data_IF_993991573661
#
_entry.id   IF_993991573661
#
_cell.length_a   1.000
_cell.length_b   1.000
_cell.length_c   1.000
_cell.angle_alpha   90.00
_cell.angle_beta   90.00
_cell.angle_gamma   90.00
#
_symmetry.space_group_name_H-M   'P 1'
#
loop_
_entity.id
_entity.type
_entity.pdbx_description
1 polymer ?
#
# COMPACT_ATOMS: atom_id res chain seq x y z
N UNK A 1 -12.42 32.65 0.74
CA UNK A 1 -11.02 31.98 1.32
C UNK A 1 -11.14 30.54 1.87
N UNK A 2 -11.07 30.61 3.20
CA UNK A 2 -11.54 29.09 4.23
C UNK A 2 -12.78 28.96 4.39
N UNK A 3 -13.97 30.40 4.14
CA UNK A 3 -14.89 29.90 3.92
C UNK A 3 -15.67 30.57 3.00
N UNK A 4 -15.33 29.74 1.64
CA UNK A 4 -15.55 29.78 -0.05
C UNK A 4 -16.24 28.81 0.30
N UNK A 5 -16.85 29.27 -0.86
CA UNK A 5 -18.19 27.78 -1.51
C UNK A 5 -17.56 27.15 -2.31
N UNK A 6 -16.35 26.94 -3.33
CA UNK A 6 -15.46 26.58 -4.21
C UNK A 6 -14.46 25.59 -3.09
N UNK A 7 -14.83 24.30 -2.92
CA UNK A 7 -13.72 23.65 -2.12
C UNK A 7 -12.41 23.19 -2.73
N UNK A 8 -12.37 23.36 -3.96
CA UNK A 8 -10.82 23.76 -4.58
C UNK A 8 -10.30 24.57 -4.00
N UNK A 9 -10.60 26.01 -3.68
CA UNK A 9 -9.90 27.18 -3.46
C UNK A 9 -9.22 26.98 -1.95
N UNK A 10 -10.67 26.62 -1.62
CA UNK A 10 -10.23 26.46 0.34
C UNK A 10 -9.54 25.49 0.38
N UNK A 11 -9.22 24.47 -0.29
CA UNK A 11 -8.18 23.27 -0.26
C UNK A 11 -6.54 23.81 -0.67
N UNK A 12 -6.73 24.52 -1.72
CA UNK A 12 -4.76 25.50 -2.36
C UNK A 12 -5.46 26.62 -0.92
N UNK A 13 -6.14 27.13 -0.40
CA UNK A 13 -5.95 28.13 0.67
C UNK A 13 -5.19 27.28 1.98
N UNK A 14 -5.79 26.37 2.55
CA UNK A 14 -5.53 25.29 3.26
C UNK A 14 -4.09 24.64 3.30
N UNK A 15 -3.58 24.29 2.22
CA UNK A 15 -2.18 23.88 1.34
C UNK A 15 -1.15 24.91 1.25
N UNK A 16 -1.91 25.94 1.47
CA UNK A 16 -0.80 27.44 1.20
C UNK A 16 -0.62 27.86 2.48
N UNK A 17 -1.50 27.97 3.74
CA UNK A 17 -1.55 28.24 5.33
C UNK A 17 -0.63 27.11 5.38
N UNK A 18 -0.74 25.99 5.25
CA UNK A 18 -0.11 24.84 5.66
C UNK A 18 1.51 24.79 5.30
N UNK A 19 2.27 25.67 4.35
CA UNK A 19 3.64 25.58 4.22
C UNK A 19 3.77 27.09 4.79
N UNK A 20 3.06 27.81 5.71
CA UNK A 20 3.38 28.71 6.28
C UNK A 20 3.77 28.05 7.72
N UNK A 21 4.75 27.83 8.74
CA UNK A 21 5.19 27.24 9.58
C UNK A 21 4.74 27.49 11.15
N UNK A 22 4.96 28.83 11.05
CA UNK A 22 4.85 30.15 12.38
C UNK A 22 3.95 30.53 12.22
N UNK A 23 2.68 30.96 11.89
CA UNK A 23 1.53 31.46 12.16
C UNK A 23 0.68 30.58 13.82
N UNK A 24 0.88 32.29 14.28
CA UNK A 24 -0.32 31.36 15.69
C UNK A 24 -1.30 31.48 15.07
N UNK A 25 -2.37 30.95 15.73
CA UNK A 25 -4.28 30.41 15.69
C UNK A 25 -4.53 31.02 17.01
N UNK A 26 -5.72 31.60 16.83
CA UNK A 26 -6.37 32.34 17.79
C UNK A 26 -7.80 31.65 17.86
N UNK A 27 -8.60 31.63 18.98
CA UNK A 27 -9.72 30.98 19.31
C UNK A 27 -10.67 31.18 18.24
N UNK A 28 -10.99 32.64 17.64
CA UNK A 28 -11.98 32.30 16.36
C UNK A 28 -11.74 31.79 15.06
N UNK A 29 -10.54 32.22 14.84
CA UNK A 29 -9.33 31.07 13.69
C UNK A 29 -9.77 30.03 13.86
N UNK A 30 -9.22 29.21 14.83
CA UNK A 30 -9.88 28.16 15.52
C UNK A 30 -10.98 27.10 15.51
N UNK A 31 -12.29 28.09 15.93
CA UNK A 31 -13.30 27.54 15.83
C UNK A 31 -14.00 27.73 13.84
N UNK A 32 -12.95 28.36 12.70
CA UNK A 32 -13.60 28.30 11.33
C UNK A 32 -13.01 27.26 11.08
N UNK A 33 -11.21 26.70 11.84
CA UNK A 33 -11.30 25.58 11.40
C UNK A 33 -12.10 24.09 11.59
N UNK A 34 -11.99 23.82 12.91
CA UNK A 34 -13.06 23.15 13.37
C UNK A 34 -14.28 22.80 12.82
N UNK A 35 -14.93 23.81 12.01
CA UNK A 35 -16.20 23.86 11.80
C UNK A 35 -16.01 23.17 10.69
N UNK A 36 -15.11 23.41 9.06
CA UNK A 36 -14.33 22.89 7.69
C UNK A 36 -14.03 21.41 8.55
N UNK A 37 -13.17 21.13 9.34
CA UNK A 37 -12.87 19.68 10.09
C UNK A 37 -14.39 18.52 10.02
N UNK A 38 -15.19 19.68 10.12
CA UNK A 38 -17.17 18.69 10.25
C UNK A 38 -17.35 18.49 9.00
N UNK A 39 -16.87 18.88 7.84
CA UNK A 39 -17.23 18.33 6.59
C UNK A 39 -16.82 16.89 5.72
N UNK A 40 -18.11 16.68 5.04
CA UNK A 40 -17.75 15.35 4.51
C UNK A 40 -16.43 15.25 3.52
N UNK A 41 -16.11 16.47 2.70
CA UNK A 41 -14.78 16.31 2.17
C UNK A 41 -13.53 15.71 2.96
N UNK A 42 -13.05 14.54 2.54
CA UNK A 42 -11.99 13.86 2.96
C UNK A 42 -10.51 14.61 2.70
N UNK A 43 -10.27 15.26 1.37
CA UNK A 43 -8.66 15.72 1.13
C UNK A 43 -8.43 17.47 2.35
N UNK A 44 -10.23 17.88 2.23
CA UNK A 44 -10.13 19.58 3.35
C UNK A 44 -9.77 18.76 4.37
N UNK A 45 -10.97 17.68 5.09
CA UNK A 45 -10.33 17.17 6.63
C UNK A 45 -8.86 16.88 6.55
N UNK A 46 -8.32 16.14 5.87
CA UNK A 46 -7.16 15.38 6.03
C UNK A 46 -6.03 17.43 6.02
N UNK A 47 -6.20 17.68 4.89
CA UNK A 47 -5.37 19.54 4.92
C UNK A 47 -5.80 20.52 6.14
N UNK A 48 -6.72 20.27 6.30
CA UNK A 48 -6.98 21.20 7.37
C UNK A 48 -5.98 20.03 9.25
N UNK A 49 -5.93 19.06 9.19
CA UNK A 49 -5.44 18.36 10.49
C UNK A 49 -3.53 18.60 9.73
N UNK A 50 -3.44 18.28 8.61
CA UNK A 50 -1.76 18.73 8.28
C UNK A 50 -1.40 20.37 8.62
N UNK A 51 -2.65 20.82 8.61
CA UNK A 51 -2.02 22.40 8.60
C UNK A 51 -2.42 22.52 10.47
N UNK A 52 -3.11 22.03 11.03
CA UNK A 52 -3.18 21.95 12.53
C UNK A 52 -2.34 21.62 13.45
N UNK A 53 -1.64 20.36 12.83
CA UNK A 53 -0.65 19.90 13.68
C UNK A 53 0.65 20.83 13.20
N UNK A 54 0.77 21.91 12.49
CA UNK A 54 2.02 22.67 11.90
C UNK A 54 1.66 24.08 12.77
N UNK A 55 0.95 24.47 13.16
CA UNK A 55 -0.10 25.59 13.05
C UNK A 55 0.72 26.00 14.99
N UNK A 56 1.33 27.35 15.35
CA UNK A 56 0.93 27.76 16.88
C UNK A 56 -0.07 27.60 17.07
N UNK A 57 -0.38 27.91 18.56
CA UNK A 57 -1.39 28.04 19.40
C UNK A 57 -1.49 28.96 20.79
N UNK A 58 -2.22 30.02 21.13
CA UNK A 58 -2.03 31.35 21.61
C UNK A 58 -2.22 30.17 23.48
N UNK A 59 -3.54 29.99 23.80
CA UNK A 59 -3.95 29.88 24.84
C UNK A 59 -4.09 28.42 25.45
N UNK A 60 -4.05 27.95 26.09
CA UNK A 60 -4.68 26.61 26.81
C UNK A 60 -5.68 26.15 26.66
N UNK A 61 -7.02 27.22 26.19
CA UNK A 61 -7.81 26.99 25.59
C UNK A 61 -8.14 26.93 24.14
N UNK A 62 -7.74 27.26 23.65
CA UNK A 62 -6.96 27.08 22.25
C UNK A 62 -6.78 25.33 22.12
N UNK A 63 -5.98 25.01 22.99
CA UNK A 63 -5.48 23.26 23.03
C UNK A 63 -6.61 22.61 23.34
N UNK A 64 -7.42 23.07 24.58
CA UNK A 64 -8.02 22.06 25.11
C UNK A 64 -9.63 22.39 23.69
N UNK A 65 -10.24 23.46 23.18
CA UNK A 65 -10.83 23.26 22.25
C UNK A 65 -10.35 22.95 20.42
N UNK A 66 -8.91 22.76 20.21
CA UNK A 66 -8.31 21.62 19.01
C UNK A 66 -8.98 20.52 19.60
N UNK A 67 -7.96 19.97 21.00
CA UNK A 67 -8.34 18.24 21.16
C UNK A 67 -9.81 18.01 21.22
N UNK A 68 -10.76 18.89 21.56
CA UNK A 68 -12.29 18.58 21.54
C UNK A 68 -12.27 18.54 19.62
N UNK A 69 -12.47 19.25 19.47
CA UNK A 69 -12.87 19.15 17.80
C UNK A 69 -12.08 18.01 17.10
N UNK A 70 -10.96 17.81 17.76
CA UNK A 70 -10.20 16.70 16.59
C UNK A 70 -11.13 15.23 17.51
N UNK A 71 -11.66 15.04 18.60
CA UNK A 71 -12.92 14.42 19.00
C UNK A 71 -13.52 14.07 18.50
N UNK A 72 -14.42 15.66 18.54
CA UNK A 72 -15.65 15.39 17.50
C UNK A 72 -15.29 15.23 16.14
N UNK A 73 -14.42 14.91 15.27
CA UNK A 73 -13.74 14.75 14.25
C UNK A 73 -13.94 13.26 14.45
N UNK A 74 -13.39 12.73 15.50
CA UNK A 74 -12.79 11.19 15.39
C UNK A 74 -14.14 10.73 15.73
N UNK A 75 -15.12 10.87 15.80
CA UNK A 75 -16.58 10.17 16.27
C UNK A 75 -17.53 10.31 14.97
N UNK A 76 -17.34 11.58 14.69
CA UNK A 76 -18.14 11.53 12.84
C UNK A 76 -17.02 11.00 11.85
N UNK A 77 -16.60 10.95 12.35
CA UNK A 77 -15.46 9.97 10.65
C UNK A 77 -14.30 8.71 11.73
N UNK A 78 -14.51 7.59 11.89
CA UNK A 78 -13.63 6.92 12.86
C UNK A 78 -12.67 6.07 11.60
N UNK A 79 -12.91 6.38 10.38
CA UNK A 79 -12.17 5.96 9.51
C UNK A 79 -10.96 6.78 9.33
N UNK A 80 -11.35 8.13 9.97
CA UNK A 80 -10.19 9.34 9.83
C UNK A 80 -8.96 9.05 10.94
N UNK A 81 -8.81 7.79 11.59
CA UNK A 81 -8.33 7.98 13.38
C UNK A 81 -6.63 7.84 13.41
N UNK A 82 -6.48 7.49 12.02
CA UNK A 82 -4.66 7.52 12.32
C UNK A 82 -4.52 8.77 11.79
N UNK A 83 -5.17 9.95 11.16
CA UNK A 83 -4.91 11.30 10.57
C UNK A 83 -4.94 12.20 12.03
N UNK A 84 -6.36 11.74 12.57
CA UNK A 84 -6.17 12.18 14.22
C UNK A 84 -5.14 12.38 14.93
N UNK A 85 -4.95 11.08 15.26
CA UNK A 85 -3.29 10.45 16.01
C UNK A 85 -1.76 11.47 15.59
N UNK A 86 -2.23 11.81 14.04
CA UNK A 86 -0.91 11.84 13.91
C UNK A 86 -1.10 13.48 14.65
N UNK A 87 -2.12 13.87 14.04
CA UNK A 87 -2.18 15.17 14.45
C UNK A 87 -1.97 15.61 15.94
N UNK A 88 -2.84 15.07 16.91
CA UNK A 88 -2.67 14.81 18.15
C UNK A 88 -1.03 14.54 19.26
N UNK A 89 -0.49 13.62 18.46
CA UNK A 89 1.19 13.54 18.14
C UNK A 89 1.86 14.64 18.02
N UNK A 90 1.40 15.29 17.08
CA UNK A 90 2.36 16.38 16.56
C UNK A 90 2.01 17.21 17.42
N UNK A 91 0.55 18.35 17.30
CA UNK A 91 -0.17 19.24 18.41
C UNK A 91 1.15 18.96 20.01
N UNK A 92 0.79 17.72 20.68
CA UNK A 92 1.69 17.73 22.11
C UNK A 92 2.86 17.70 21.85
N UNK A 93 3.70 17.11 20.39
CA UNK A 93 5.30 17.67 20.47
C UNK A 93 4.92 19.41 20.46
N UNK A 94 4.50 20.01 19.65
CA UNK A 94 4.19 21.43 19.41
C UNK A 94 4.71 21.70 20.91
N UNK A 95 3.02 21.76 21.83
CA UNK A 95 2.36 22.84 22.85
C UNK A 95 2.25 22.20 24.14
N UNK A 96 3.70 21.57 24.41
CA UNK A 96 4.11 20.64 25.50
C UNK A 96 4.16 21.79 26.62
N UNK A 97 4.55 22.83 26.54
CA UNK A 97 4.07 24.08 27.83
C UNK A 97 2.94 24.13 27.99
N UNK A 98 1.90 24.36 27.47
CA UNK A 98 0.19 24.59 27.59
C UNK A 98 -0.08 23.21 27.68
N UNK A 99 -0.14 22.08 27.41
CA UNK A 99 -0.21 21.06 27.59
C UNK A 99 0.04 20.56 29.23
N UNK A 100 1.08 20.77 29.74
CA UNK A 100 1.71 20.76 31.19
C UNK A 100 0.35 21.47 32.16
N UNK A 101 -0.12 22.38 31.61
CA UNK A 101 -1.03 23.16 32.60
C UNK A 101 -2.62 22.29 32.16
N UNK A 102 -3.05 21.93 30.93
CA UNK A 102 -4.31 21.17 30.14
C UNK A 102 -4.00 19.74 30.90
N UNK A 103 -2.98 18.72 31.36
CA UNK A 103 -3.04 17.42 31.94
C UNK A 103 -4.12 17.14 32.56
N UNK A 104 -4.68 17.55 33.84
CA UNK A 104 -5.04 17.11 34.97
C UNK A 104 -6.54 17.47 33.95
N UNK A 105 -7.09 18.30 33.25
CA UNK A 105 -8.45 18.27 32.69
C UNK A 105 -8.88 17.22 31.47
N UNK A 106 -7.50 17.43 30.98
CA UNK A 106 -7.21 15.98 29.52
C UNK A 106 -7.11 14.91 30.02
N UNK A 107 -6.58 14.35 31.19
CA UNK A 107 -6.80 12.76 31.47
C UNK A 107 -8.08 12.75 33.20
N UNK A 108 -8.71 14.13 33.23
CA UNK A 108 -9.50 14.00 34.08
C UNK A 108 -9.27 13.79 35.49
N UNK A 109 -7.95 13.85 35.53
CA UNK A 109 -7.15 13.83 36.75
C UNK A 109 -8.04 14.75 38.26
N UNK A 110 -8.84 14.13 39.02
CA UNK A 110 -8.85 14.57 40.28
C UNK A 110 -8.06 14.78 41.71
N UNK A 111 -7.85 15.75 42.25
CA UNK A 111 -6.93 15.43 43.33
C UNK A 111 -7.27 14.54 44.10
N UNK A 112 -8.59 14.21 44.72
CA UNK A 112 -8.42 13.06 45.67
C UNK A 112 -9.35 11.82 45.34
N UNK A 113 -9.55 11.75 44.11
CA UNK A 113 -10.47 10.62 43.26
C UNK A 113 -9.43 10.05 42.44
N UNK A 114 -9.81 8.59 42.45
CA UNK A 114 -9.21 7.68 41.12
C UNK A 114 -10.35 7.67 40.43
N UNK A 115 -9.83 8.03 39.10
CA UNK A 115 -11.31 7.79 38.47
C UNK A 115 -11.09 6.74 37.70
N UNK A 116 -12.15 6.26 36.80
CA UNK A 116 -12.16 4.65 36.52
C UNK A 116 -11.06 4.60 35.41
N UNK A 117 -10.16 3.80 35.37
CA UNK A 117 -9.02 3.49 34.39
C UNK A 117 -9.64 3.22 32.73
N UNK A 118 -9.46 4.70 31.73
CA UNK A 118 -9.62 4.32 30.85
C UNK A 118 -9.51 3.36 29.39
N UNK A 119 -10.01 2.50 29.02
CA UNK A 119 -10.07 1.11 28.36
C UNK A 119 -8.74 2.14 27.09
N UNK A 120 -7.73 1.41 26.92
CA UNK A 120 -6.63 1.27 26.25
C UNK A 120 -6.51 1.08 24.99
N UNK A 121 -8.14 1.05 24.36
CA UNK A 121 -8.36 0.46 22.63
C UNK A 121 -9.46 1.60 22.36
N UNK A 122 -10.06 2.56 23.87
CA UNK A 122 -10.60 3.62 23.10
C UNK A 122 -9.92 4.45 22.08
N UNK A 123 -10.23 4.88 20.52
CA UNK A 123 -9.97 5.69 19.86
C UNK A 123 -9.63 7.32 20.52
N UNK A 124 -10.57 7.56 21.28
CA UNK A 124 -10.15 8.86 21.54
C UNK A 124 -9.24 9.18 23.00
N UNK A 125 -9.44 8.39 23.68
CA UNK A 125 -8.31 8.15 25.27
C UNK A 125 -6.93 8.11 24.55
N UNK A 126 -6.85 7.05 23.21
CA UNK A 126 -5.61 6.92 22.68
C UNK A 126 -5.43 8.20 22.01
N UNK A 127 -5.91 9.01 20.90
CA UNK A 127 -5.40 10.15 21.16
C UNK A 127 -5.21 11.02 22.09
N UNK A 128 -5.62 11.78 23.15
CA UNK A 128 -5.11 12.37 24.00
C UNK A 128 -3.85 11.66 24.40
N UNK A 129 -3.88 10.60 24.89
CA UNK A 129 -2.81 10.42 25.54
C UNK A 129 -1.46 9.99 24.52
N UNK A 130 -1.88 9.84 23.45
CA UNK A 130 -0.48 9.83 22.28
C UNK A 130 0.09 11.37 22.33
N UNK A 131 -1.07 12.72 22.35
CA UNK A 131 -0.83 13.77 22.64
C UNK A 131 0.69 14.21 24.04
N UNK A 132 -0.01 13.83 25.25
CA UNK A 132 0.34 13.81 26.40
C UNK A 132 1.91 12.74 26.31
N UNK A 133 1.87 11.68 25.81
CA UNK A 133 3.56 11.03 25.49
C UNK A 133 4.33 11.95 25.04
N UNK A 134 4.00 12.33 23.59
CA UNK A 134 4.34 13.57 22.92
C UNK A 134 5.11 14.29 23.45
N UNK A 135 4.64 15.45 24.21
CA UNK A 135 5.01 16.09 25.37
C UNK A 135 5.76 15.88 26.02
N UNK A 136 5.57 14.81 26.85
CA UNK A 136 6.59 14.08 27.80
C UNK A 136 8.37 13.76 27.52
N UNK A 137 8.06 14.00 25.77
CA UNK A 137 9.59 13.49 25.66
C UNK A 137 10.06 15.17 25.50
N UNK A 138 9.28 16.26 25.14
CA UNK A 138 10.00 17.64 25.23
C UNK A 138 10.37 17.96 26.53
N UNK A 139 9.41 17.76 27.36
CA UNK A 139 9.11 17.94 29.09
C UNK A 139 8.96 17.26 29.71
N UNK A 140 10.77 16.22 30.15
CA UNK A 140 10.44 15.28 30.73
C UNK A 140 10.17 14.95 32.52
N UNK A 141 9.67 16.43 33.06
CA UNK A 141 8.93 16.54 34.17
C UNK A 141 7.49 16.13 34.22
N UNK A 142 6.96 16.42 33.14
CA UNK A 142 5.62 15.52 32.91
C UNK A 142 5.03 14.11 33.38
N UNK A 143 6.52 13.09 33.55
CA UNK A 143 6.60 11.97 33.92
C UNK A 143 6.32 11.56 35.54
N UNK A 144 6.53 13.16 36.06
CA UNK A 144 5.82 12.83 37.59
C UNK A 144 4.30 13.28 37.28
N UNK A 145 3.51 14.34 37.19
CA UNK A 145 2.29 13.99 36.58
C UNK A 145 1.43 12.97 36.17
N UNK A 146 1.90 12.32 35.31
CA UNK A 146 1.72 11.34 34.50
C UNK A 146 0.70 9.80 36.00
N UNK A 147 -0.07 9.46 35.82
CA UNK A 147 -0.89 8.83 36.87
C UNK A 147 -0.41 7.35 36.22
N UNK A 148 -0.53 6.66 37.67
CA UNK A 148 0.11 4.79 37.04
C UNK A 148 -0.34 4.01 35.81
N UNK A 149 -1.83 4.08 35.64
CA UNK A 149 -2.31 3.71 34.47
C UNK A 149 -1.67 4.09 33.28
N UNK A 150 -1.46 5.81 33.21
CA UNK A 150 -0.65 5.94 31.88
C UNK A 150 0.30 5.26 31.50
N UNK A 151 1.36 4.70 32.41
CA UNK A 151 2.79 4.67 32.74
C UNK A 151 2.60 2.99 32.29
N UNK A 152 1.63 2.06 32.54
CA UNK A 152 1.21 1.10 31.98
C UNK A 152 0.80 1.14 30.68
N UNK A 153 -0.44 1.90 29.91
CA UNK A 153 -0.91 1.84 29.07
C UNK A 153 0.49 2.16 27.21
N UNK A 154 1.70 3.35 28.33
CA UNK A 154 2.88 3.57 27.42
C UNK A 154 3.22 2.56 26.39
N UNK A 155 3.30 0.93 27.26
CA UNK A 155 4.19 0.00 26.87
C UNK A 155 3.02 -0.69 25.59
N UNK A 156 1.95 -0.85 26.01
CA UNK A 156 0.60 -0.87 24.73
C UNK A 156 0.97 -0.14 23.59
N UNK A 157 0.92 1.17 24.00
CA UNK A 157 1.15 2.10 23.14
C UNK A 157 2.11 1.92 21.78
N UNK A 158 3.27 1.90 22.65
CA UNK A 158 4.57 1.86 22.31
C UNK A 158 4.54 0.52 21.18
N UNK A 159 4.52 -1.00 21.50
CA UNK A 159 3.81 -1.83 20.90
C UNK A 159 2.65 -1.62 19.54
N UNK A 160 1.87 -1.21 19.90
CA UNK A 160 0.95 -0.75 18.88
C UNK A 160 0.89 0.34 17.87
N UNK A 161 1.77 1.21 18.18
CA UNK A 161 1.99 2.61 17.03
C UNK A 161 3.33 3.26 17.54
N UNK A 162 3.84 2.54 17.01
CA UNK A 162 5.60 2.77 17.01
C UNK A 162 5.95 3.84 16.76
N UNK A 163 5.79 4.46 15.04
CA UNK A 163 5.79 5.63 14.56
C UNK A 163 5.37 6.96 15.58
N UNK A 164 4.20 6.61 16.19
CA UNK A 164 3.68 8.07 16.60
C UNK A 164 3.82 8.08 18.07
N UNK A 165 4.41 7.36 19.08
CA UNK A 165 4.87 6.92 20.36
C UNK A 165 6.10 7.00 20.48
N UNK A 166 6.65 8.35 20.97
CA UNK A 166 8.52 8.66 20.90
C UNK A 166 8.97 7.18 22.01
N UNK A 167 10.15 7.25 21.78
CA UNK A 167 10.84 6.56 22.85
C UNK A 167 11.10 6.91 24.12
N UNK A 168 10.61 6.64 25.12
CA UNK A 168 10.63 7.12 26.34
C UNK A 168 10.89 6.09 27.48
N UNK A 169 12.60 6.44 27.69
CA UNK A 169 13.47 5.08 28.03
C UNK A 169 12.85 4.91 29.76
N UNK A 170 12.94 6.46 30.59
CA UNK A 170 12.20 6.45 31.89
C UNK A 170 10.64 5.57 32.02
N UNK A 171 9.91 5.42 31.13
CA UNK A 171 8.80 4.80 31.27
C UNK A 171 8.37 3.55 30.72
N UNK A 172 9.54 3.11 30.21
CA UNK A 172 9.71 1.84 29.53
C UNK A 172 9.82 0.42 31.13
N UNK A 173 9.11 -0.04 31.81
CA UNK A 173 8.90 -0.91 32.73
C UNK A 173 9.52 -2.04 31.31
N UNK A 174 10.47 -2.73 31.99
CA UNK A 174 11.35 -3.84 31.15
C UNK A 174 11.75 -3.67 29.59
N UNK A 175 12.59 -4.14 29.27
CA UNK A 175 13.25 -4.20 27.65
C UNK A 175 12.01 -4.72 27.03
N UNK A 176 11.75 -4.63 25.95
CA UNK A 176 10.82 -5.64 24.75
C UNK A 176 11.42 -6.57 25.26
N UNK A 177 10.66 -7.62 24.68
CA UNK A 177 11.18 -9.47 25.03
C UNK A 177 12.08 -9.57 23.50
N UNK A 178 11.74 -8.63 22.71
CA UNK A 178 11.55 -9.01 21.05
C UNK A 178 12.84 -8.44 20.42
N UNK A 179 13.46 -7.76 21.48
CA UNK A 179 15.28 -6.94 21.16
C UNK A 179 15.94 -8.13 20.97
N UNK A 180 16.03 -9.60 22.12
CA UNK A 180 16.92 -10.06 21.97
C UNK A 180 17.04 -11.85 20.80
N UNK A 181 16.73 -11.32 19.67
CA UNK A 181 16.89 -12.41 18.76
C UNK A 181 16.90 -12.07 17.65
N UNK A 182 17.52 -11.33 16.95
CA UNK A 182 18.32 -10.87 15.98
C UNK A 182 19.00 -11.93 15.34
N UNK A 183 17.91 -12.62 14.80
CA UNK A 183 18.69 -13.76 13.48
C UNK A 183 19.38 -13.25 12.22
N UNK A 184 20.34 -13.24 12.08
CA UNK A 184 21.19 -12.55 10.74
C UNK A 184 20.06 -12.89 9.46
N UNK A 185 18.96 -12.20 9.08
CA UNK A 185 18.28 -12.85 8.34
C UNK A 185 19.14 -12.64 6.78
N UNK A 186 20.22 -12.26 6.83
CA UNK A 186 20.70 -11.71 5.22
C UNK A 186 21.95 -12.75 5.38
N UNK A 187 22.77 -13.45 6.56
CA UNK A 187 23.26 -14.54 6.69
C UNK A 187 22.43 -15.31 6.17
N UNK A 188 21.68 -15.79 7.12
CA UNK A 188 20.58 -16.80 6.48
C UNK A 188 20.03 -17.08 5.33
N UNK A 189 19.74 -16.02 4.56
CA UNK A 189 19.37 -16.14 3.40
C UNK A 189 20.46 -16.13 2.36
N UNK A 190 21.56 -15.88 2.51
CA UNK A 190 22.94 -16.25 1.95
C UNK A 190 23.13 -17.70 1.88
N UNK A 191 23.37 -17.97 2.91
CA UNK A 191 23.31 -19.46 3.44
C UNK A 191 22.55 -20.41 2.74
N UNK A 192 20.91 -19.81 2.56
CA UNK A 192 19.75 -20.48 2.05
C UNK A 192 20.25 -20.66 -0.06
N UNK A 193 20.47 -19.06 -0.06
CA UNK A 193 21.15 -19.34 -1.25
C UNK A 193 22.14 -20.22 -1.94
N UNK A 194 23.18 -20.53 -1.30
CA UNK A 194 24.44 -20.90 -1.29
C UNK A 194 23.99 -22.63 -1.45
N UNK A 195 23.11 -23.15 -0.79
CA UNK A 195 22.73 -24.36 -0.76
C UNK A 195 21.63 -24.89 -1.96
N UNK A 196 20.92 -23.85 -1.92
CA UNK A 196 20.14 -23.42 -3.64
C UNK A 196 20.90 -23.40 -4.82
N UNK A 197 22.51 -23.12 -5.09
CA UNK A 197 22.83 -22.77 -5.71
C UNK A 197 24.00 -24.38 -6.27
N UNK A 198 24.07 -25.15 -4.88
CA UNK A 198 24.69 -26.17 -4.96
C UNK A 198 23.73 -27.58 -5.72
N UNK A 199 23.02 -27.67 -4.96
CA UNK A 199 21.53 -28.46 -5.11
C UNK A 199 21.04 -28.14 -6.56
N UNK A 200 21.29 -27.08 -7.28
CA UNK A 200 20.95 -26.92 -8.80
C UNK A 200 21.91 -27.07 -9.62
N UNK A 201 23.55 -27.43 -9.36
CA UNK A 201 24.37 -28.02 -10.07
C UNK A 201 24.42 -29.26 -9.72
N UNK A 202 23.64 -30.27 -8.80
CA UNK A 202 23.80 -31.35 -8.75
C UNK A 202 22.51 -31.87 -9.51
N UNK A 203 23.28 -33.12 -10.35
CA UNK A 203 22.19 -33.95 -10.97
C UNK A 203 21.30 -34.79 -10.53
N UNK A 204 20.09 -35.01 -10.78
CA UNK A 204 18.91 -35.70 -10.92
C UNK A 204 18.70 -35.71 -9.22
N UNK A 205 18.77 -35.85 -8.02
CA UNK A 205 19.00 -36.24 -6.96
C UNK A 205 18.71 -34.70 -6.18
N UNK A 206 19.07 -33.54 -6.27
CA UNK A 206 19.14 -32.37 -5.45
C UNK A 206 17.16 -31.94 -5.51
N UNK A 207 16.74 -32.27 -6.64
CA UNK A 207 14.93 -32.08 -6.71
C UNK A 207 13.83 -32.37 -5.52
N UNK A 208 14.72 -33.39 -4.61
CA UNK A 208 13.55 -33.58 -2.95
C UNK A 208 14.37 -32.75 -1.95
N UNK A 209 15.22 -32.11 -2.41
CA UNK A 209 16.23 -31.16 -1.38
C UNK A 209 15.70 -29.82 -1.72
N UNK A 210 15.71 -29.13 -3.24
CA UNK A 210 14.79 -28.18 -3.60
C UNK A 210 13.80 -27.98 -3.26
N UNK A 211 12.60 -28.42 -2.63
CA UNK A 211 11.43 -28.66 -1.91
C UNK A 211 11.29 -27.53 -0.67
N UNK A 212 11.82 -28.17 0.36
CA UNK A 212 11.94 -27.44 1.61
C UNK A 212 12.97 -26.03 1.43
N UNK A 213 14.09 -25.71 0.50
CA UNK A 213 14.49 -24.90 0.33
C UNK A 213 13.21 -23.65 -0.52
N UNK A 214 12.67 -24.12 -1.21
CA UNK A 214 11.81 -23.08 -1.54
C UNK A 214 10.64 -22.96 -1.18
N UNK A 215 10.53 -23.46 -0.10
CA UNK A 215 9.42 -23.51 1.53
C UNK A 215 10.12 -21.98 2.24
N UNK A 216 11.22 -22.52 2.69
CA UNK A 216 12.32 -21.74 2.98
C UNK A 216 11.74 -20.01 2.47
N UNK A 217 12.77 -19.66 1.34
CA UNK A 217 12.40 -18.89 0.81
C UNK A 217 11.42 -18.22 0.44
N UNK A 218 9.83 -18.95 0.54
CA UNK A 218 8.74 -18.40 0.23
C UNK A 218 8.75 -17.99 1.79
N UNK A 219 9.15 -18.54 2.89
CA UNK A 219 8.97 -18.12 3.95
C UNK A 219 9.45 -16.93 4.59
N UNK A 220 10.59 -16.27 3.57
CA UNK A 220 11.35 -15.30 4.32
C UNK A 220 10.85 -14.07 3.11
N UNK A 221 10.61 -14.62 2.08
CA UNK A 221 9.71 -13.37 1.08
C UNK A 221 8.60 -13.04 1.91
N UNK A 222 8.01 -13.78 3.45
CA UNK A 222 6.83 -13.01 4.19
C UNK A 222 6.97 -12.41 5.19
N UNK A 223 8.20 -13.32 5.63
CA UNK A 223 8.19 -12.52 7.08
C UNK A 223 10.08 -11.42 6.90
N UNK A 224 10.09 -11.28 5.92
CA UNK A 224 11.18 -9.89 6.38
C UNK A 224 11.16 -9.25 4.69
N UNK A 225 10.35 -8.01 5.02
CA UNK A 225 10.25 -6.88 3.95
C UNK A 225 11.01 -6.50 3.31
N UNK A 226 12.40 -6.66 3.70
CA UNK A 226 13.44 -5.77 3.00
C UNK A 226 14.25 -6.75 2.13
N UNK A 227 14.12 -8.12 2.67
CA UNK A 227 14.70 -9.35 1.83
C UNK A 227 12.89 -9.74 0.95
N UNK A 228 12.24 -9.58 0.85
CA UNK A 228 11.13 -10.05 0.11
C UNK A 228 11.19 -10.16 -1.45
N UNK A 229 11.68 -9.07 -2.12
CA UNK A 229 12.38 -9.08 -3.19
C UNK A 229 13.09 -10.35 -3.63
N UNK A 230 14.31 -9.87 -2.96
CA UNK A 230 15.36 -10.89 -3.35
C UNK A 230 15.27 -12.54 -3.43
N UNK A 231 14.17 -12.66 -1.77
CA UNK A 231 14.12 -14.01 -1.63
C UNK A 231 12.43 -14.73 -2.59
N UNK A 232 11.68 -13.81 -3.15
CA UNK A 232 11.17 -13.66 -4.08
C UNK A 232 11.44 -14.19 -5.44
N UNK A 233 11.99 -13.48 -5.88
CA UNK A 233 13.02 -13.51 -7.02
C UNK A 233 13.61 -14.90 -7.15
N UNK A 234 14.60 -15.33 -6.23
CA UNK A 234 15.39 -16.66 -6.11
C UNK A 234 14.37 -17.50 -6.02
N UNK A 235 13.07 -17.73 -5.35
CA UNK A 235 12.38 -19.04 -5.69
C UNK A 235 11.61 -18.98 -6.44
N UNK A 236 11.26 -18.04 -7.30
CA UNK A 236 10.43 -18.10 -8.58
C UNK A 236 11.58 -18.67 -9.39
N UNK A 237 12.66 -18.17 -9.58
CA UNK A 237 13.81 -18.77 -10.58
C UNK A 237 13.93 -20.40 -9.90
N UNK A 238 14.35 -20.48 -8.87
CA UNK A 238 14.27 -22.18 -8.52
C UNK A 238 13.21 -23.01 -9.29
N UNK A 239 11.86 -22.20 -9.12
CA UNK A 239 10.86 -23.01 -9.40
C UNK A 239 10.94 -23.26 -11.20
N UNK A 240 11.88 -22.37 -12.08
CA UNK A 240 11.96 -22.27 -13.44
C UNK A 240 12.92 -23.50 -13.76
N UNK A 241 14.13 -23.28 -13.18
CA UNK A 241 14.83 -24.35 -12.62
C UNK A 241 14.03 -25.85 -12.60
N UNK A 242 13.41 -26.08 -11.58
CA UNK A 242 12.97 -27.12 -10.94
C UNK A 242 11.75 -27.72 -12.78
N UNK A 243 11.01 -27.04 -12.95
CA UNK A 243 10.01 -27.13 -13.97
C UNK A 243 10.77 -27.95 -15.19
N UNK A 244 12.00 -26.75 -15.87
CA UNK A 244 12.81 -27.13 -16.75
C UNK A 244 13.54 -28.76 -16.50
N UNK A 245 13.79 -28.92 -15.27
CA UNK A 245 14.57 -30.36 -14.89
C UNK A 245 13.28 -31.40 -14.97
N UNK A 246 12.16 -30.95 -15.34
CA UNK A 246 11.15 -32.51 -15.17
C UNK A 246 10.47 -32.75 -16.38
N UNK A 247 11.09 -33.47 -17.29
CA UNK A 247 11.13 -33.84 -19.00
C UNK A 247 9.13 -34.83 -18.78
N UNK A 248 8.76 -35.00 -18.26
CA UNK A 248 7.52 -35.88 -17.99
C UNK A 248 5.90 -35.89 -17.84
N UNK A 249 6.45 -33.95 -18.46
CA UNK A 249 4.60 -33.85 -18.78
C UNK A 249 4.54 -32.72 -19.74
N UNK A 250 3.94 -32.81 -20.71
CA UNK A 250 3.78 -31.54 -22.13
C UNK A 250 3.10 -30.04 -21.40
N UNK A 251 2.51 -30.32 -20.15
CA UNK A 251 2.35 -29.10 -19.35
C UNK A 251 3.19 -28.60 -18.89
N UNK A 252 4.43 -28.68 -18.75
CA UNK A 252 5.45 -27.57 -18.07
C UNK A 252 5.94 -26.77 -18.87
N UNK A 253 5.55 -27.10 -20.15
CA UNK A 253 6.35 -25.98 -21.04
C UNK A 253 5.79 -24.63 -21.27
N UNK A 254 4.18 -24.60 -20.53
CA UNK A 254 3.41 -23.20 -21.11
C UNK A 254 3.85 -22.69 -19.02
N UNK A 255 3.78 -23.28 -18.57
CA UNK A 255 4.15 -23.03 -16.64
C UNK A 255 5.54 -22.24 -16.63
N UNK A 256 6.71 -23.28 -17.59
CA UNK A 256 7.87 -22.65 -17.68
C UNK A 256 7.75 -20.81 -18.24
N UNK A 257 7.27 -20.91 -19.76
CA UNK A 257 7.33 -19.87 -19.87
C UNK A 257 6.64 -18.82 -19.53
N UNK A 258 5.49 -19.04 -18.51
CA UNK A 258 4.67 -18.02 -17.73
C UNK A 258 5.59 -18.00 -16.30
N UNK A 259 6.31 -18.26 -15.76
CA UNK A 259 7.42 -18.26 -14.85
C UNK A 259 8.39 -16.75 -15.70
N UNK A 260 9.04 -16.94 -16.56
CA UNK A 260 9.94 -16.18 -17.14
C UNK A 260 9.29 -14.79 -17.29
N UNK A 261 8.06 -14.95 -18.23
CA UNK A 261 7.39 -13.41 -18.32
C UNK A 261 7.22 -12.99 -16.94
N UNK A 262 6.78 -14.04 -15.59
CA UNK A 262 6.79 -13.65 -14.18
C UNK A 262 8.06 -12.87 -14.03
N UNK A 263 9.70 -13.08 -14.15
CA UNK A 263 10.60 -13.12 -13.90
C UNK A 263 10.74 -11.80 -14.28
N UNK A 264 10.59 -11.29 -15.41
CA UNK A 264 10.85 -10.44 -16.40
C UNK A 264 10.02 -8.97 -15.90
N UNK A 265 8.57 -9.18 -15.57
CA UNK A 265 7.77 -8.15 -15.77
C UNK A 265 7.80 -7.78 -13.89
N UNK A 266 7.84 -8.77 -13.24
CA UNK A 266 7.38 -8.47 -11.76
C UNK A 266 8.35 -7.89 -10.63
N UNK A 267 9.64 -7.67 -11.54
CA UNK A 267 11.20 -7.42 -10.37
C UNK A 267 11.78 -6.53 -11.33
N UNK A 268 11.63 -5.31 -10.72
CA UNK A 268 12.44 -3.61 -10.88
C UNK A 268 14.17 -4.24 -9.97
N UNK A 269 14.97 -3.70 -11.05
CA UNK A 269 16.72 -3.75 -10.51
C UNK A 269 17.00 -4.86 -11.27
N UNK A 270 16.79 -5.58 -11.61
CA UNK A 270 17.39 -6.96 -12.44
C UNK A 270 18.61 -6.33 -13.59
N UNK A 271 19.67 -7.28 -13.35
CA UNK A 271 20.77 -7.10 -14.63
C UNK A 271 20.53 -7.15 -16.13
N UNK A 272 21.20 -6.80 -17.21
CA UNK A 272 20.48 -7.01 -18.49
C UNK A 272 21.29 -8.81 -18.67
N UNK A 273 22.14 -8.72 -18.56
CA UNK A 273 22.76 -10.41 -18.57
C UNK A 273 21.33 -11.74 -18.17
N UNK A 274 20.75 -10.84 -16.65
CA UNK A 274 19.29 -11.61 -16.50
C UNK A 274 18.23 -11.84 -17.32
N UNK A 275 18.41 -10.80 -17.78
CA UNK A 275 16.83 -10.14 -18.83
C UNK A 275 17.37 -11.24 -19.84
N UNK A 276 18.68 -10.86 -20.90
CA UNK A 276 19.06 -11.49 -22.42
C UNK A 276 19.02 -13.25 -21.56
N UNK A 277 19.24 -14.02 -20.29
CA UNK A 277 19.14 -15.51 -20.32
C UNK A 277 17.92 -15.66 -20.01
N UNK A 278 16.87 -14.60 -19.64
CA UNK A 278 15.42 -15.31 -19.55
C UNK A 278 14.87 -15.28 -21.33
N UNK A 279 15.31 -14.27 -21.70
CA UNK A 279 14.46 -14.41 -23.24
C UNK A 279 15.25 -15.53 -24.19
N UNK A 280 16.62 -15.81 -23.80
CA UNK A 280 17.53 -17.12 -24.72
C UNK A 280 16.72 -18.15 -24.26
N UNK A 281 16.01 -18.45 -23.45
CA UNK A 281 15.60 -19.65 -22.41
C UNK A 281 13.91 -19.61 -23.18
N UNK A 282 13.21 -18.23 -23.24
CA UNK A 282 11.71 -18.38 -23.72
C UNK A 282 12.35 -18.89 -25.70
N UNK A 283 13.02 -18.81 -26.11
CA UNK A 283 13.70 -19.15 -27.85
C UNK A 283 13.80 -20.39 -27.32
N UNK A 284 14.46 -21.25 -26.39
CA UNK A 284 14.78 -22.33 -25.94
C UNK A 284 13.76 -23.34 -25.82
N UNK A 285 12.76 -23.08 -25.19
CA UNK A 285 11.73 -23.36 -24.78
C UNK A 285 10.27 -23.50 -25.68
N UNK A 286 10.70 -22.75 -26.49
CA UNK A 286 9.85 -22.42 -27.96
C UNK A 286 9.91 -23.76 -28.70
N UNK A 287 11.47 -23.60 -29.16
CA UNK A 287 11.85 -24.92 -30.20
C UNK A 287 11.89 -25.69 -29.58
N UNK A 288 12.25 -26.18 -28.48
CA UNK A 288 11.62 -27.57 -28.08
C UNK A 288 10.48 -27.95 -28.29
N UNK A 289 9.20 -27.14 -27.91
CA UNK A 289 8.16 -27.18 -28.18
C UNK A 289 7.59 -27.64 -29.77
N UNK A 290 8.64 -27.45 -30.39
CA UNK A 290 8.18 -27.81 -31.71
C UNK A 290 8.98 -28.53 -33.02
N UNK A 291 10.11 -29.01 -32.08
CA UNK A 291 10.92 -30.27 -32.21
C UNK A 291 10.99 -31.46 -31.54
N UNK A 292 10.90 -32.02 -30.80
CA UNK A 292 10.62 -32.77 -29.64
C UNK A 292 12.51 -32.83 -29.19
N UNK A 293 13.12 -31.95 -29.56
CA UNK A 293 15.10 -31.44 -28.80
C UNK A 293 14.73 -31.71 -27.38
N UNK A 294 15.82 -32.13 -26.42
CA UNK A 294 15.85 -32.27 -24.98
C UNK A 294 16.24 -30.79 -24.54
N UNK A 295 14.81 -30.47 -23.58
CA UNK A 295 15.13 -29.54 -22.46
C UNK A 295 16.41 -29.01 -22.44
N UNK A 296 16.59 -27.39 -22.67
CA UNK A 296 17.66 -26.65 -21.88
C UNK A 296 18.01 -27.19 -20.64
N UNK A 297 19.65 -27.42 -20.10
CA UNK A 297 20.06 -27.31 -19.27
C UNK A 297 19.98 -25.94 -18.03
N UNK A 298 19.45 -26.44 -16.65
CA UNK A 298 18.32 -25.94 -15.60
C UNK A 298 19.92 -24.63 -15.43
N UNK A 299 19.07 -23.36 -15.75
CA UNK A 299 20.16 -22.07 -15.52
C UNK A 299 20.43 -21.68 -14.04
N UNK A 300 21.65 -21.67 -13.69
CA UNK A 300 22.33 -21.50 -12.83
C UNK A 300 21.97 -19.98 -11.72
N UNK A 301 22.04 -19.66 -10.80
CA UNK A 301 21.24 -18.66 -10.36
C UNK A 301 22.12 -17.71 -10.60
N UNK A 302 21.66 -16.20 -10.76
CA UNK A 302 22.62 -15.03 -11.09
C UNK A 302 22.74 -14.49 -9.83
N UNK A 303 24.58 -14.46 -10.20
CA UNK A 303 25.31 -14.32 -8.72
C UNK A 303 26.04 -12.77 -9.18
N UNK A 304 26.28 -12.00 -8.51
CA UNK A 304 24.96 -12.07 -7.20
C UNK A 304 23.96 -10.92 -7.54
N UNK A 305 22.85 -11.41 -6.53
CA UNK A 305 21.48 -10.93 -6.86
C UNK A 305 21.71 -9.72 -6.32
N UNK A 306 20.94 -8.73 -7.23
CA UNK A 306 21.13 -7.21 -6.88
C UNK A 306 20.66 -7.05 -5.55
N UNK A 307 20.77 -5.93 -4.48
CA UNK A 307 20.33 -5.20 -3.72
C UNK A 307 18.86 -5.23 -3.83
N UNK A 308 18.75 -4.07 -4.91
CA UNK A 308 17.80 -3.32 -5.34
C UNK A 308 16.77 -4.27 -5.97
N UNK A 309 16.42 -5.41 -5.98
CA UNK A 309 15.37 -6.18 -6.50
C UNK A 309 13.94 -5.83 -5.68
N UNK A 310 13.48 -4.74 -6.26
CA UNK A 310 12.21 -4.21 -5.62
C UNK A 310 10.64 -5.40 -6.48
N UNK A 311 10.34 -6.25 -5.72
CA UNK A 311 8.98 -7.28 -6.35
C UNK A 311 7.70 -6.00 -6.33
N UNK A 312 7.23 -5.76 -7.61
CA UNK A 312 6.10 -5.15 -7.90
C UNK A 312 4.81 -5.64 -7.12
N UNK A 313 3.85 -5.44 -6.52
CA UNK A 313 2.69 -5.99 -6.46
C UNK A 313 1.79 -6.56 -7.42
N UNK A 314 1.60 -7.82 -7.70
CA UNK A 314 0.62 -8.50 -9.02
C UNK A 314 -0.87 -7.32 -9.13
N UNK A 315 -1.54 -6.48 -8.01
CA UNK A 315 -2.74 -5.60 -8.15
C UNK A 315 -2.34 -4.60 -9.17
N UNK A 316 -0.79 -4.41 -9.55
CA UNK A 316 -0.42 -3.42 -10.35
C UNK A 316 -0.72 -3.99 -12.00
N UNK A 317 -1.32 -5.28 -12.17
CA UNK A 317 -0.95 -5.71 -13.44
C UNK A 317 -2.76 -6.35 -13.48
N UNK A 318 -3.61 -5.94 -13.02
CA UNK A 318 -4.81 -5.81 -13.32
C UNK A 318 -5.39 -5.14 -14.57
N UNK A 319 -6.18 -5.78 -15.37
CA UNK A 319 -6.54 -4.07 -16.38
C UNK A 319 -7.16 -3.67 -15.89
N UNK A 320 -7.11 -2.69 -14.88
CA UNK A 320 -8.60 -1.68 -14.65
C UNK A 320 -7.30 -0.28 -13.74
N UNK A 321 -8.05 0.96 -14.16
CA UNK A 321 -7.54 2.14 -13.83
C UNK A 321 -6.41 3.23 -14.85
N UNK A 322 -6.71 2.58 -15.93
CA UNK A 322 -5.41 3.61 -16.81
C UNK A 322 -7.23 5.32 -17.37
N UNK A 323 -6.87 5.55 -16.03
CA UNK A 323 -6.87 6.97 -15.87
C UNK A 323 -6.79 7.75 -14.81
N UNK A 324 -5.44 8.55 -14.99
CA UNK A 324 -4.85 9.05 -13.69
C UNK A 324 -3.27 8.57 -14.22
N UNK A 325 -2.49 8.98 -14.89
CA UNK A 325 -0.83 8.71 -15.53
C UNK A 325 -1.07 9.40 -16.76
N UNK A 326 -1.30 10.61 -17.11
CA UNK A 326 -0.56 11.51 -17.76
C UNK A 326 0.70 12.45 -17.43
N UNK A 327 1.37 12.92 -18.08
CA UNK A 327 3.27 13.30 -17.76
C UNK A 327 4.02 12.82 -17.64
N UNK A 328 5.37 13.06 -18.07
CA UNK A 328 6.56 12.88 -17.62
C UNK A 328 7.51 11.40 -17.87
N UNK A 329 7.06 11.15 -18.86
CA UNK A 329 8.73 10.75 -19.58
C UNK A 329 8.70 10.53 -20.78
N UNK A 330 9.90 11.49 -20.87
CA UNK A 330 10.38 12.00 -22.61
C UNK A 330 11.49 11.18 -22.85
N UNK A 331 11.23 10.10 -23.61
CA UNK A 331 12.11 9.43 -24.55
C UNK A 331 12.84 10.30 -24.92
N UNK A 332 14.42 10.03 -25.07
CA UNK A 332 15.10 10.37 -26.01
C UNK A 332 14.60 9.65 -27.70
N UNK A 333 15.11 10.99 -28.94
CA UNK A 333 14.77 9.85 -30.21
C UNK A 333 15.84 8.89 -30.75
N UNK A 334 15.10 7.76 -31.43
CA UNK A 334 16.30 6.87 -31.95
C UNK A 334 16.97 7.30 -33.02
N UNK A 335 17.92 7.26 -33.06
CA UNK A 335 18.95 6.77 -34.39
C UNK A 335 18.40 6.49 -35.29
N UNK A 336 18.26 6.81 -36.62
CA UNK A 336 18.10 6.82 -38.01
C UNK A 336 19.33 5.37 -38.34
N UNK A 337 19.23 4.55 -37.98
CA UNK A 337 20.09 3.47 -39.08
C UNK A 337 19.80 3.19 -40.40
N UNK A 338 20.33 3.66 -41.40
CA UNK A 338 20.16 3.91 -42.79
C UNK A 338 21.34 2.93 -43.84
N UNK A 339 20.06 1.58 -44.18
CA UNK A 339 20.44 0.67 -45.23
C UNK A 339 19.95 1.42 -46.24
N UNK A 340 20.77 0.87 -47.23
CA UNK A 340 20.99 1.29 -48.67
C UNK A 340 21.35 0.30 -49.70
N UNK A 341 20.74 -0.32 -50.06
CA UNK A 341 20.76 -0.82 -51.60
C UNK A 341 19.74 -1.78 -52.23
N UNK A 342 19.58 -1.53 -53.76
CA UNK A 342 18.47 -2.65 -54.11
C UNK A 342 19.05 -3.13 -55.61
N UNK A 343 18.66 -3.51 -56.23
CA UNK A 343 17.47 -3.28 -56.67
C UNK A 343 16.89 -3.97 -57.95
N UNK A 344 15.81 -3.78 -58.76
CA UNK A 344 15.46 -4.61 -60.55
C UNK A 344 14.63 -5.76 -60.31
N UNK A 345 13.15 -5.45 -60.96
CA UNK A 345 12.27 -6.13 -61.86
C UNK A 345 11.53 -7.44 -61.43
N UNK A 346 9.97 -7.75 -61.98
CA UNK A 346 9.43 -7.14 -62.95
C UNK A 346 8.47 -7.75 -63.40
N UNK A 347 7.38 -7.12 -63.88
CA UNK A 347 6.05 -7.62 -64.59
C UNK A 347 4.78 -8.30 -63.42
N UNK A 348 3.45 -8.04 -63.79
CA UNK A 348 2.93 -7.65 -64.72
C UNK A 348 1.51 -6.81 -64.61
N UNK A 349 1.06 -6.82 -65.89
CA UNK A 349 -0.34 -6.80 -65.80
C UNK A 349 -1.63 -7.03 -65.81
N UNK A 350 -3.05 -7.33 -65.06
CA UNK A 350 -4.01 -6.18 -65.25
C UNK A 350 -5.40 -6.37 -65.61
N UNK A 351 -6.16 -5.80 -65.32
CA UNK A 351 -7.49 -5.41 -66.27
C UNK A 351 -8.60 -6.63 -65.37
N UNK A 352 -10.39 -6.37 -65.40
CA UNK A 352 -11.16 -5.12 -65.68
C UNK A 352 -12.48 -5.41 -64.95
N UNK A 353 -13.25 -4.95 -64.54
CA UNK A 353 -15.28 -5.00 -65.00
C UNK A 353 -15.65 -5.84 -63.16
N UNK A 354 -16.98 -5.69 -63.16
CA UNK A 354 -18.32 -4.99 -63.55
C UNK A 354 -18.70 -5.07 -62.50
N UNK A 355 -19.98 -3.79 -63.08
CA UNK A 355 -21.65 -3.95 -62.09
C UNK A 355 -22.41 -5.22 -61.96
N UNK A 356 -23.35 -5.17 -61.30
CA UNK A 356 -24.62 -4.99 -60.68
C UNK A 356 -25.01 -5.58 -59.62
N UNK A 357 -25.94 -5.38 -59.26
CA UNK A 357 -27.08 -4.04 -58.78
C UNK A 357 -28.65 -4.42 -57.75
N UNK A 358 -28.87 -2.83 -57.60
CA UNK A 358 -30.94 -3.51 -56.63
C UNK A 358 -30.47 -4.05 -55.23
N UNK A 359 -31.66 -3.95 -54.80
CA UNK A 359 -32.44 -2.97 -54.07
C UNK A 359 -32.81 -2.00 -53.09
N UNK A 360 -33.38 -1.04 -52.97
CA UNK A 360 -34.00 -0.44 -51.58
C UNK A 360 -36.20 -0.54 -51.70
N UNK A 361 -36.62 0.02 -50.83
CA UNK A 361 -36.39 1.11 -49.53
C UNK A 361 -37.12 -0.09 -48.86
N UNK A 362 -37.52 0.39 -47.12
CA UNK A 362 -37.73 1.82 -46.75
C UNK A 362 -37.66 1.68 -45.23
N UNK A 363 -37.95 2.57 -44.46
CA UNK A 363 -38.17 4.08 -44.32
C UNK A 363 -39.69 3.54 -42.87
N UNK A 364 -39.80 4.54 -42.17
CA UNK A 364 -39.00 6.04 -41.49
C UNK A 364 -40.52 6.47 -40.39
N UNK A 365 -39.76 7.77 -39.57
CA UNK A 365 -40.13 8.46 -38.86
C UNK A 365 -41.08 7.98 -37.54
N UNK A 366 -41.62 8.56 -36.81
CA UNK A 366 -40.83 9.27 -35.32
C UNK A 366 -41.98 9.78 -34.51
N UNK A 367 -41.67 10.30 -33.37
CA UNK A 367 -42.49 11.07 -32.35
C UNK A 367 -43.84 10.62 -31.57
N UNK A 368 -43.64 11.11 -30.64
CA UNK A 368 -44.71 11.94 -29.89
C UNK A 368 -45.51 11.63 -28.59
N UNK A 369 -44.83 11.58 -27.16
CA UNK A 369 -45.79 12.00 -25.97
C UNK A 369 -46.15 11.19 -25.74
N UNK A 370 -47.37 11.40 -24.47
CA UNK A 370 -46.86 11.73 -23.04
C UNK A 370 -47.94 11.16 -21.82
N UNK A 371 -47.13 11.18 -20.63
CA UNK A 371 -48.05 11.01 -19.15
C UNK A 371 -49.01 9.04 -19.61
N UNK A 372 -49.85 8.56 -18.90
CA UNK A 372 -50.03 8.87 -17.12
C UNK A 372 -49.95 7.84 -15.99
N UNK A 373 -49.49 8.44 -14.68
CA UNK A 373 -49.62 7.51 -13.67
C UNK A 373 -50.63 6.84 -13.03
N UNK A 374 -50.31 5.85 -11.87
CA UNK A 374 -50.83 5.15 -11.58
C UNK A 374 -50.99 3.78 -11.41
N UNK A 375 -51.26 2.39 -11.35
CA UNK A 375 -51.09 2.74 -9.59
C UNK A 375 -51.39 1.22 -9.07
N UNK A 376 -51.51 1.06 -7.28
CA UNK A 376 -51.14 -0.23 -6.73
C UNK A 376 -50.84 -1.80 -7.33
N UNK A 377 -50.15 -2.19 -5.95
CA UNK A 377 -50.14 -3.98 -5.94
C UNK A 377 -50.95 -4.46 -5.69
N UNK A 378 -50.66 -5.63 -6.29
CA UNK A 378 -51.06 -7.10 -5.38
C UNK A 378 -50.69 -8.37 -5.77
N UNK A 379 -49.96 -9.28 -4.80
CA UNK A 379 -49.22 -9.86 -4.46
C UNK A 379 -50.45 -11.52 -4.19
N UNK A 380 -49.59 -12.46 -4.61
CA UNK A 380 -50.24 -13.63 -4.10
C UNK A 380 -48.92 -14.86 -3.28
N UNK A 381 -49.11 -15.76 -2.61
CA UNK A 381 -48.39 -16.29 -1.85
C UNK A 381 -48.14 -17.74 -2.37
N UNK A 382 -46.92 -18.17 -2.21
CA UNK A 382 -46.82 -19.91 -1.91
C UNK A 382 -45.46 -19.68 -1.40
N UNK A 383 -44.88 -20.37 -0.17
CA UNK A 383 -45.57 -21.13 0.75
C UNK A 383 -44.81 -22.75 0.37
N UNK A 384 -43.59 -23.57 0.73
CA UNK A 384 -43.26 -23.61 1.95
C UNK A 384 -41.98 -24.38 2.51
N UNK A 385 -41.65 -23.92 3.64
CA UNK A 385 -40.70 -25.06 4.12
C UNK A 385 -38.70 -24.59 3.80
N UNK A 386 -37.66 -24.97 4.18
CA UNK A 386 -37.84 -25.15 5.79
C UNK A 386 -36.74 -24.85 6.70
N UNK A 387 -36.66 -24.86 8.03
CA UNK A 387 -35.21 -24.66 9.13
C UNK A 387 -35.63 -26.24 9.52
N UNK A 388 -34.70 -26.36 11.20
CA UNK A 388 -33.50 -26.10 11.52
C UNK A 388 -32.71 -27.34 11.58
N UNK A 389 -31.92 -27.42 12.80
CA UNK A 389 -30.82 -26.50 13.18
C UNK A 389 -29.49 -26.56 13.53
N UNK A 390 -29.00 -25.88 14.51
CA UNK A 390 -27.56 -25.98 15.16
C UNK A 390 -27.69 -27.33 16.22
N UNK A 391 -26.35 -27.45 16.12
CA UNK A 391 -25.10 -27.01 16.35
C UNK A 391 -24.47 -27.96 15.54
N UNK A 392 -23.46 -27.68 14.08
CA UNK A 392 -22.51 -27.93 14.00
C UNK A 392 -22.02 -26.95 12.61
#
# INVERSE_FOLDING_TARGET
MLADDIHAVRLAAVRALARLADFQLAGPQLHVCLAALKEDNAELRRGLRDLLAGCGLADTDCLRTLLAGLLDNLARYPADRHCVWRCSAAVGRRHSGLLQLAIADLLCLHPYLQGAEPMKEDPAYTAVLLAVLNATARLPQLRALLPPYAKRHYAYMRAALPSLTPALPALASAPPITAAVSVNNEEFFAATLAKVRAELQSAASGRRRLRPLLADLARLARLTPALAGRAAFAHDWCRLAAALASPTSSSTCPDAVAITYRLQLLYSGQHAETVDCLVRLRRQIAASSSSGVTLPTPPLLPDPLPAGLGRFSAALLEPTTLSGVEENRRFPPACRCRCQSGPVCATARGQTGSASGSACPTGGASSGRRLTRTGRRLTPQTECTSCPPSCR
#
